data_IF_338151743602
#
_entry.id   IF_338151743602
#
_cell.length_a   1.000
_cell.length_b   1.000
_cell.length_c   1.000
_cell.angle_alpha   90.00
_cell.angle_beta   90.00
_cell.angle_gamma   90.00
#
_symmetry.space_group_name_H-M   'P 1'
#
loop_
_entity.id
_entity.type
_entity.pdbx_description
1 polymer ?
#
# COMPACT_ATOMS: atom_id res chain seq x y z
N UNK A 1 -8.66 -0.67 21.71
CA UNK A 1 -9.41 0.19 20.73
C UNK A 1 -8.78 1.30 19.79
N UNK A 2 -9.35 0.88 18.28
CA UNK A 2 -8.64 1.77 17.39
C UNK A 2 -8.80 3.36 17.44
N UNK A 3 -7.99 4.10 17.81
CA UNK A 3 -8.27 5.62 17.72
C UNK A 3 -8.31 6.11 16.61
N UNK A 4 -8.84 7.51 16.02
CA UNK A 4 -9.27 8.04 14.71
C UNK A 4 -8.02 8.19 14.28
N UNK A 5 -7.16 8.75 14.99
CA UNK A 5 -5.99 9.34 14.49
C UNK A 5 -5.20 8.42 13.97
N UNK A 6 -5.37 6.75 14.39
CA UNK A 6 -4.63 5.80 13.95
C UNK A 6 -5.19 4.93 12.88
N UNK A 7 -6.32 5.36 12.23
CA UNK A 7 -7.03 5.13 10.99
C UNK A 7 -6.49 5.49 9.74
N UNK A 8 -6.12 4.55 8.75
CA UNK A 8 -5.47 4.80 7.70
C UNK A 8 -6.14 5.28 6.41
N UNK A 9 -7.61 4.57 6.63
CA UNK A 9 -8.35 5.47 5.76
C UNK A 9 -9.22 6.48 5.96
N UNK A 10 -8.87 7.55 6.10
CA UNK A 10 -9.45 8.65 7.01
C UNK A 10 -10.60 9.42 6.14
N UNK A 11 -10.70 9.70 5.04
CA UNK A 11 -12.14 9.98 4.25
C UNK A 11 -13.03 8.94 3.51
N UNK A 12 -12.87 7.83 4.58
CA UNK A 12 -13.72 6.19 4.04
C UNK A 12 -15.09 6.90 3.50
N UNK A 13 -15.89 7.99 4.67
CA UNK A 13 -17.02 7.91 3.71
C UNK A 13 -17.21 9.16 3.68
N UNK A 14 -16.40 9.82 2.46
CA UNK A 14 -16.50 10.75 1.58
C UNK A 14 -17.03 11.95 1.63
N UNK A 15 -16.50 12.82 3.06
CA UNK A 15 -16.68 13.53 3.78
C UNK A 15 -15.70 14.92 3.32
N UNK A 16 -14.71 14.39 2.65
CA UNK A 16 -13.66 15.78 2.06
C UNK A 16 -13.53 15.02 0.96
N UNK A 17 -13.13 16.04 0.15
CA UNK A 17 -12.46 15.97 -1.32
C UNK A 17 -11.73 14.84 -1.48
N UNK A 18 -11.90 13.90 -2.52
CA UNK A 18 -11.42 12.78 -2.91
C UNK A 18 -10.07 12.96 -4.02
N UNK A 19 -9.96 14.55 -4.41
CA UNK A 19 -8.85 14.56 -5.32
C UNK A 19 -7.61 15.32 -4.90
N UNK A 20 -6.91 15.37 -5.99
CA UNK A 20 -5.34 15.83 -4.72
C UNK A 20 -5.20 16.47 -4.30
N UNK A 21 -6.07 18.07 -4.36
CA UNK A 21 -6.42 18.77 -3.27
C UNK A 21 -6.65 18.17 -1.92
N UNK A 22 -7.61 17.68 -1.73
CA UNK A 22 -7.75 17.08 -0.59
C UNK A 22 -7.22 15.93 -0.10
N UNK A 23 -6.36 15.08 -0.90
CA UNK A 23 -6.03 14.04 -0.75
C UNK A 23 -4.33 14.86 0.24
N UNK A 24 -3.94 15.69 -0.47
CA UNK A 24 -2.77 16.05 -0.04
C UNK A 24 -3.25 16.76 1.84
N UNK A 25 -4.19 17.61 1.88
CA UNK A 25 -4.72 18.01 3.26
C UNK A 25 -4.57 17.10 4.06
N UNK A 26 -4.72 15.40 4.10
CA UNK A 26 -4.69 14.61 4.50
C UNK A 26 -3.31 13.72 4.79
N UNK A 27 -2.75 14.41 4.20
CA UNK A 27 -0.98 13.94 4.03
C UNK A 27 -0.66 12.67 3.47
N UNK A 28 -1.48 12.75 2.17
CA UNK A 28 -1.41 11.80 0.86
C UNK A 28 -0.58 12.41 -0.04
N UNK A 29 0.05 11.51 -0.63
CA UNK A 29 1.52 11.26 -1.56
C UNK A 29 2.81 12.49 -0.76
N UNK A 30 2.74 12.80 0.49
CA UNK A 30 3.73 13.20 1.40
C UNK A 30 5.14 12.42 1.33
N UNK A 31 6.19 13.00 1.26
CA UNK A 31 7.40 12.63 0.92
C UNK A 31 7.69 11.95 0.24
N UNK A 32 6.99 11.16 -0.68
CA UNK A 32 6.69 9.71 -1.44
C UNK A 32 7.90 9.59 -2.54
N UNK A 33 8.96 10.96 -2.51
CA UNK A 33 10.08 10.73 -3.32
C UNK A 33 10.80 10.49 -2.35
N UNK A 34 11.11 10.88 -0.86
CA UNK A 34 12.12 10.21 -0.16
C UNK A 34 11.73 8.59 0.14
N UNK A 35 10.58 8.27 0.16
CA UNK A 35 10.43 7.17 0.29
C UNK A 35 10.93 5.77 -0.93
N UNK A 36 10.93 6.85 -1.93
CA UNK A 36 11.34 6.20 -3.52
C UNK A 36 12.33 6.27 -3.24
N UNK A 37 13.56 6.96 -2.62
CA UNK A 37 14.89 7.13 -2.15
C UNK A 37 15.38 6.64 -1.75
N UNK A 38 14.63 5.86 -1.10
CA UNK A 38 15.04 4.33 -0.05
C UNK A 38 15.55 3.21 -0.79
N UNK A 39 15.10 3.06 -2.08
CA UNK A 39 15.24 1.67 -2.83
C UNK A 39 14.43 0.84 -2.37
N UNK A 40 13.78 -0.03 -3.66
CA UNK A 40 13.47 -1.06 -3.39
C UNK A 40 13.97 -1.96 -2.34
N UNK A 41 14.73 -2.70 -1.76
CA UNK A 41 15.10 -4.00 -0.29
C UNK A 41 14.59 -2.76 0.91
N UNK A 42 15.00 -2.30 1.08
CA UNK A 42 14.56 -1.18 2.24
C UNK A 42 13.19 -1.32 2.36
N UNK A 43 12.17 -1.00 0.97
CA UNK A 43 10.91 -0.71 0.94
C UNK A 43 10.50 -2.17 1.62
N UNK A 44 10.93 -3.45 1.04
CA UNK A 44 10.36 -4.72 1.20
C UNK A 44 10.68 -5.50 2.42
N UNK A 45 11.98 -4.44 3.26
CA UNK A 45 12.37 -4.81 4.34
C UNK A 45 11.41 -4.51 5.41
N UNK A 46 10.64 -3.00 5.22
CA UNK A 46 10.12 -2.56 6.09
C UNK A 46 8.77 -3.26 6.31
N UNK A 47 8.14 -3.19 4.81
CA UNK A 47 7.14 -4.32 4.52
C UNK A 47 6.88 -5.52 5.40
N UNK A 48 7.98 -6.55 5.04
CA UNK A 48 8.41 -7.73 6.12
C UNK A 48 7.64 -7.41 7.90
N UNK A 49 8.74 -6.54 7.83
CA UNK A 49 9.25 -6.12 9.40
C UNK A 49 7.42 -5.42 9.96
N UNK A 50 6.55 -4.63 9.05
CA UNK A 50 5.47 -4.66 9.31
C UNK A 50 4.45 -5.65 9.70
N UNK A 51 4.33 -6.16 9.44
CA UNK A 51 3.72 -8.12 9.78
C UNK A 51 2.86 -7.80 8.65
N UNK A 52 2.86 -6.79 7.55
CA UNK A 52 1.67 -6.93 7.20
C UNK A 52 0.83 -8.33 6.22
N UNK A 53 -0.22 -8.71 6.37
CA UNK A 53 -0.92 -9.87 5.32
C UNK A 53 -1.91 -9.49 4.34
N UNK A 54 -2.15 -9.80 3.41
CA UNK A 54 -2.89 -10.09 2.41
C UNK A 54 -4.03 -9.78 2.86
N UNK A 55 -4.82 -8.66 1.85
CA UNK A 55 -6.21 -8.22 2.58
C UNK A 55 -7.68 -8.90 1.07
N UNK A 56 -6.74 -9.79 0.53
CA UNK A 56 -8.01 -10.10 -0.12
C UNK A 56 -8.63 -11.80 -0.09
N UNK A 57 -8.59 -12.00 1.02
CA UNK A 57 -9.01 -13.43 1.72
C UNK A 57 -7.51 -14.45 1.95
N UNK A 58 -6.95 -14.26 1.55
CA UNK A 58 -5.58 -15.62 1.22
C UNK A 58 -4.78 -15.24 2.16
N UNK A 59 -4.67 -14.14 2.83
CA UNK A 59 -3.96 -13.32 4.17
C UNK A 59 -2.28 -13.74 3.58
N UNK A 60 -1.50 -14.03 2.60
CA UNK A 60 -0.19 -14.70 2.47
C UNK A 60 0.32 -12.89 3.12
N UNK A 61 1.73 -13.35 3.54
CA UNK A 61 2.59 -12.26 4.09
C UNK A 61 2.94 -11.44 2.76
N UNK A 62 2.45 -9.72 3.02
CA UNK A 62 2.74 -9.25 1.83
C UNK A 62 4.26 -8.69 1.40
N UNK A 63 4.98 -8.39 2.36
CA UNK A 63 6.31 -7.99 2.41
C UNK A 63 6.84 -9.43 1.73
N UNK A 64 6.60 -10.56 1.56
CA UNK A 64 7.67 -11.99 1.58
C UNK A 64 6.98 -11.84 0.12
N UNK A 65 5.60 -11.57 -0.55
CA UNK A 65 5.29 -11.74 -1.88
C UNK A 65 6.05 -10.77 -2.68
N UNK A 66 6.18 -9.43 -2.17
CA UNK A 66 7.01 -8.56 -2.94
C UNK A 66 8.14 -8.84 -3.01
N UNK A 67 8.96 -9.77 -2.47
CA UNK A 67 9.90 -10.30 -2.50
C UNK A 67 10.72 -11.31 -3.45
N UNK A 68 8.85 -11.88 -3.92
CA UNK A 68 9.70 -13.12 -5.19
C UNK A 68 9.52 -12.20 -6.56
N UNK A 69 9.86 -11.00 -6.50
CA UNK A 69 9.45 -10.37 -7.95
C UNK A 69 11.18 -10.35 -8.48
N UNK A 70 12.35 -10.58 -9.79
CA UNK A 70 13.23 -10.68 -10.13
C UNK A 70 13.61 -9.49 -9.55
N UNK A 71 15.02 -9.47 -9.12
CA UNK A 71 15.91 -7.93 -8.92
C UNK A 71 16.10 -7.70 -10.00
N UNK A 72 16.58 -8.31 -10.83
CA UNK A 72 17.06 -7.90 -12.84
C UNK A 72 16.47 -8.92 -13.52
N UNK A 73 15.73 -8.76 -14.69
CA UNK A 73 14.61 -9.17 -15.48
C UNK A 73 14.96 -8.50 -17.43
N UNK A 74 14.89 -9.42 -17.68
CA UNK A 74 15.12 -8.94 -19.44
C UNK A 74 13.66 -8.29 -20.06
N UNK A 75 12.40 -7.89 -19.55
CA UNK A 75 11.60 -8.28 -19.62
C UNK A 75 10.83 -7.36 -18.67
N UNK A 76 9.76 -6.52 -19.07
CA UNK A 76 9.40 -5.57 -17.69
C UNK A 76 8.27 -6.10 -16.59
N UNK A 77 8.50 -5.78 -15.48
CA UNK A 77 8.11 -6.23 -14.75
C UNK A 77 6.69 -4.94 -13.97
N UNK A 78 5.38 -6.09 -13.88
CA UNK A 78 4.24 -5.35 -14.16
C UNK A 78 3.50 -5.55 -12.77
N UNK A 79 3.18 -4.73 -12.02
CA UNK A 79 2.04 -4.43 -11.12
C UNK A 79 0.55 -4.68 -11.39
N UNK A 80 0.25 -5.59 -10.91
CA UNK A 80 -1.80 -5.63 -11.03
C UNK A 80 -2.09 -5.73 -9.61
N UNK A 81 -3.22 -4.26 -9.23
CA UNK A 81 -3.86 -4.04 -8.23
C UNK A 81 -5.22 -4.75 -8.59
N UNK A 82 -5.39 -5.77 -7.73
CA UNK A 82 -7.09 -6.09 -7.52
C UNK A 82 -8.30 -5.20 -7.23
N UNK A 83 -8.73 -4.87 -7.95
CA UNK A 83 -10.24 -4.10 -7.38
C UNK A 83 -11.52 -4.54 -8.03
N UNK A 84 -11.31 -6.21 -8.10
CA UNK A 84 -12.76 -6.87 -8.56
C UNK A 84 -12.62 -7.61 -7.03
N UNK A 85 -13.98 -7.06 -6.10
CA UNK A 85 -14.15 -7.00 -5.13
C UNK A 85 -15.34 -7.70 -4.38
N UNK A 86 -16.09 -8.70 -5.80
CA UNK A 86 -17.26 -9.31 -5.68
C UNK A 86 -17.11 -10.33 -4.97
N UNK A 87 -16.73 -11.03 -3.79
CA UNK A 87 -16.97 -11.53 -2.52
C UNK A 87 -18.17 -11.09 -2.06
N UNK A 88 -19.01 -11.99 -1.60
CA UNK A 88 -20.24 -11.64 -1.12
C UNK A 88 -19.61 -11.06 0.64
N UNK A 89 -20.65 -10.23 0.92
CA UNK A 89 -19.99 -9.30 1.64
C UNK A 89 -20.42 -9.76 3.18
#
# INVERSE_FOLDING_TARGET
>A
MLQDKDRIFTNLYGQHDPFLKGARSRGDWDNTAAILARGRDAIIQEMKDSGLRGRGGAGFPTGLKWSFMPKQSDRPCYLVVNADESEPG
#
